data_IF_318499483181
#
_entry.id   IF_318499483181
#
_cell.length_a   1.000
_cell.length_b   1.000
_cell.length_c   1.000
_cell.angle_alpha   90.00
_cell.angle_beta   90.00
_cell.angle_gamma   90.00
#
_symmetry.space_group_name_H-M   'P 1'
#
loop_
_entity.id
_entity.type
_entity.pdbx_description
1 polymer ?
#
# COMPACT_ATOMS: atom_id res chain seq x y z
N UNK A 1 34.29 -1.72 -4.30
CA UNK A 1 33.48 -2.47 -3.93
C UNK A 1 32.89 -3.25 -2.89
N UNK A 2 33.57 -4.00 -1.96
CA UNK A 2 33.52 -3.98 -0.73
C UNK A 2 32.32 -2.93 -0.11
N UNK A 3 32.20 -1.30 -0.07
CA UNK A 3 31.42 -0.73 0.46
C UNK A 3 29.99 -0.61 -0.37
N UNK A 4 30.20 -0.43 -1.47
CA UNK A 4 28.62 -0.86 -2.63
C UNK A 4 28.25 -1.85 -2.13
N UNK A 5 28.59 -3.34 -1.91
CA UNK A 5 27.87 -4.13 -1.46
C UNK A 5 26.98 -4.41 -0.12
N UNK A 6 28.02 -3.65 1.02
CA UNK A 6 27.11 -3.12 2.39
C UNK A 6 26.45 -2.22 2.08
N UNK A 7 26.33 -0.99 1.07
CA UNK A 7 25.46 -0.07 1.01
C UNK A 7 23.83 -1.03 0.57
N UNK A 8 24.65 -1.59 -0.18
CA UNK A 8 23.18 -2.41 -1.14
C UNK A 8 22.66 -3.70 -0.15
N UNK A 9 23.11 -3.85 0.61
CA UNK A 9 22.74 -5.34 1.85
C UNK A 9 22.00 -4.12 2.95
N UNK A 10 22.33 -2.98 3.27
CA UNK A 10 21.45 -2.02 4.11
C UNK A 10 20.18 -1.97 3.44
N UNK A 11 20.39 -1.33 2.21
CA UNK A 11 18.98 -1.27 1.63
C UNK A 11 18.24 -2.57 1.43
N UNK A 12 18.37 -3.25 1.31
CA UNK A 12 17.96 -4.66 1.24
C UNK A 12 17.06 -4.94 2.28
N UNK A 13 17.74 -5.12 3.40
CA UNK A 13 17.69 -5.38 4.87
C UNK A 13 16.79 -4.16 5.43
N UNK A 14 16.87 -2.73 5.21
CA UNK A 14 15.66 -1.82 5.44
C UNK A 14 14.65 -2.15 4.80
N UNK A 15 14.37 -2.51 3.31
CA UNK A 15 13.11 -3.22 2.62
C UNK A 15 12.37 -4.37 3.32
N UNK A 16 13.40 -5.13 3.33
CA UNK A 16 12.66 -6.68 4.06
C UNK A 16 12.11 -6.14 5.28
N UNK A 17 13.22 -5.26 6.18
CA UNK A 17 11.96 -4.38 7.51
C UNK A 17 11.14 -4.43 7.47
N UNK A 18 10.74 -3.33 6.26
CA UNK A 18 9.88 -2.08 6.03
C UNK A 18 8.59 -3.41 5.89
N UNK A 19 8.93 -4.16 5.09
CA UNK A 19 7.33 -4.92 4.29
C UNK A 19 7.54 -6.27 5.92
N UNK A 20 8.47 -6.46 6.57
CA UNK A 20 8.20 -7.47 7.75
C UNK A 20 7.54 -7.06 8.63
N UNK A 21 7.92 -6.01 9.03
CA UNK A 21 7.10 -5.63 10.13
C UNK A 21 5.33 -4.98 10.17
N UNK A 22 5.22 -4.49 9.02
CA UNK A 22 3.60 -4.47 8.79
C UNK A 22 2.95 -5.80 8.40
N UNK A 23 3.46 -6.65 8.30
CA UNK A 23 2.85 -8.31 8.00
C UNK A 23 1.86 -8.92 8.53
N UNK A 24 2.00 -9.17 9.28
CA UNK A 24 1.24 -9.71 10.97
C UNK A 24 0.14 -9.09 10.89
N UNK A 25 0.18 -7.85 11.53
CA UNK A 25 -0.91 -6.48 11.61
C UNK A 25 -1.84 -6.72 10.08
N UNK A 26 -1.11 -6.43 9.17
CA UNK A 26 -2.00 -6.31 7.97
C UNK A 26 -2.59 -7.65 7.38
N UNK A 27 -2.54 -8.82 8.15
CA UNK A 27 -2.73 -10.39 7.82
C UNK A 27 -4.34 -10.06 8.68
N UNK A 28 -4.03 -9.39 9.78
CA UNK A 28 -5.53 -9.83 10.79
C UNK A 28 -6.41 -8.38 10.46
N UNK A 29 -5.13 -7.21 10.35
CA UNK A 29 -6.41 -6.31 9.49
C UNK A 29 -7.47 -6.35 8.77
N UNK A 30 -6.65 -7.10 7.27
CA UNK A 30 -7.42 -7.61 6.38
C UNK A 30 -8.40 -8.64 6.15
N UNK A 31 -8.04 -9.33 7.46
CA UNK A 31 -8.74 -10.19 8.04
C UNK A 31 -10.06 -9.93 8.29
N UNK A 32 -10.20 -9.03 9.13
CA UNK A 32 -11.42 -8.23 10.32
C UNK A 32 -12.05 -7.49 9.32
N UNK A 33 -11.18 -6.82 8.52
CA UNK A 33 -12.36 -5.98 7.12
C UNK A 33 -13.15 -6.30 6.71
N UNK A 34 -12.52 -8.21 6.48
CA UNK A 34 -13.77 -8.64 5.70
C UNK A 34 -14.98 -9.13 6.01
N UNK A 35 -15.12 -9.17 7.55
CA UNK A 35 -16.16 -9.36 8.05
C UNK A 35 -17.38 -8.09 7.54
N UNK A 36 -16.76 -6.86 7.86
CA UNK A 36 -17.95 -5.37 6.78
C UNK A 36 -18.40 -5.91 6.02
N UNK A 37 -17.65 -6.61 4.60
CA UNK A 37 -18.22 -6.96 3.50
C UNK A 37 -18.58 -7.91 3.42
N UNK A 38 -18.96 -9.18 4.87
CA UNK A 38 -19.67 -9.99 5.17
C UNK A 38 -21.20 -9.48 5.50
N UNK A 39 -21.35 -8.67 6.55
CA UNK A 39 -21.82 -8.00 6.94
C UNK A 39 -22.65 -7.29 5.68
N UNK A 40 -21.97 -6.09 4.98
CA UNK A 40 -23.11 -5.58 3.93
C UNK A 40 -23.53 -6.40 2.90
N UNK A 41 -23.01 -7.73 2.52
CA UNK A 41 -23.23 -8.05 1.15
C UNK A 41 -23.86 -10.05 1.50
N UNK A 42 -23.94 -10.18 3.05
CA UNK A 42 -24.41 -11.67 2.79
C UNK A 42 -25.18 -11.36 4.10
N UNK A 43 -26.53 -10.83 4.46
CA UNK A 43 -26.87 -10.60 5.29
C UNK A 43 -28.40 -11.75 5.53
N UNK A 44 -27.84 -12.68 5.09
CA UNK A 44 -28.78 -13.93 5.20
C UNK A 44 -27.81 -14.64 6.32
N UNK A 45 -26.68 -14.89 6.88
CA UNK A 45 -25.94 -15.28 7.81
C UNK A 45 -25.81 -14.33 8.91
N UNK A 46 -25.70 -13.03 8.79
CA UNK A 46 -26.01 -11.59 10.15
C UNK A 46 -26.80 -12.04 10.95
N UNK A 47 -25.88 -11.92 12.01
CA UNK A 47 -26.44 -12.32 13.54
C UNK A 47 -27.01 -13.42 14.02
N UNK A 48 -25.78 -14.40 13.00
CA UNK A 48 -25.92 -15.98 13.54
C UNK A 48 -24.78 -16.51 14.51
N UNK A 49 -24.11 -15.54 15.25
CA UNK A 49 -23.30 -15.79 16.22
C UNK A 49 -22.08 -16.11 15.57
N UNK A 50 -20.55 -15.58 15.84
CA UNK A 50 -19.43 -15.39 15.67
C UNK A 50 -18.64 -17.02 14.67
N UNK A 51 -19.40 -17.87 15.21
CA UNK A 51 -18.99 -19.14 14.95
C UNK A 51 -19.27 -19.48 13.13
N UNK A 52 -20.63 -19.06 12.79
CA UNK A 52 -20.85 -18.87 12.09
C UNK A 52 -20.78 -17.96 10.96
N UNK A 53 -20.19 -16.84 11.53
CA UNK A 53 -19.29 -15.87 10.74
C UNK A 53 -17.95 -16.42 10.30
N UNK A 54 -17.14 -16.72 10.81
CA UNK A 54 -15.80 -17.52 10.42
C UNK A 54 -16.28 -18.98 9.28
N UNK A 55 -17.26 -19.26 9.86
CA UNK A 55 -17.61 -20.44 8.13
C UNK A 55 -17.64 -19.71 7.33
N UNK A 56 -18.42 -18.68 7.04
CA UNK A 56 -19.10 -17.99 5.76
C UNK A 56 -17.89 -17.00 5.23
N UNK A 57 -16.91 -16.62 6.31
CA UNK A 57 -15.95 -16.18 6.04
C UNK A 57 -15.15 -16.64 4.82
N UNK A 58 -14.40 -17.55 5.33
CA UNK A 58 -13.88 -19.18 4.98
C UNK A 58 -14.47 -19.80 3.73
N UNK A 59 -15.77 -19.99 3.49
CA UNK A 59 -16.54 -20.15 2.31
C UNK A 59 -16.50 -19.17 1.17
N UNK A 60 -16.64 -18.10 1.60
CA UNK A 60 -16.27 -16.96 0.65
C UNK A 60 -14.65 -16.67 0.24
N UNK A 61 -14.17 -16.99 0.94
CA UNK A 61 -12.90 -16.77 0.55
C UNK A 61 -12.17 -18.08 0.16
N UNK A 62 -12.81 -19.63 0.18
CA UNK A 62 -12.46 -20.34 -1.05
C UNK A 62 -13.09 -20.18 -2.22
N UNK A 63 -14.88 -19.47 -2.20
CA UNK A 63 -15.46 -19.54 -3.62
C UNK A 63 -15.27 -18.59 -4.55
N UNK A 64 -15.52 -17.57 -3.70
CA UNK A 64 -15.34 -15.55 -4.46
C UNK A 64 -13.98 -15.51 -4.42
N UNK A 65 -13.50 -15.35 -6.11
CA UNK A 65 -12.42 -14.93 -6.66
C UNK A 65 -12.85 -12.84 -6.27
N UNK A 66 -13.40 -12.19 -6.36
CA UNK A 66 -13.76 -11.18 -5.82
C UNK A 66 -13.14 -11.05 -4.32
N UNK A 67 -14.00 -11.04 -3.53
CA UNK A 67 -13.52 -11.78 -2.25
C UNK A 67 -12.00 -11.86 -1.76
N UNK A 68 -11.24 -12.76 -2.55
CA UNK A 68 -9.93 -12.63 -2.43
C UNK A 68 -9.46 -11.46 -3.03
N UNK A 69 -9.60 -11.12 -3.74
CA UNK A 69 -9.43 -9.42 -4.31
C UNK A 69 -9.59 -8.59 -3.72
N UNK A 70 -10.45 -8.45 -2.68
CA UNK A 70 -10.47 -7.48 -2.19
C UNK A 70 -9.71 -7.99 -0.61
N UNK A 71 -9.70 -8.66 -0.23
CA UNK A 71 -8.75 -9.46 1.20
C UNK A 71 -7.27 -9.32 0.56
N UNK A 72 -7.00 -8.98 -0.36
CA UNK A 72 -5.51 -9.03 -0.99
C UNK A 72 -5.29 -7.28 -1.08
N UNK A 73 -6.93 -6.52 -1.53
CA UNK A 73 -6.65 -5.31 -1.37
C UNK A 73 -6.07 -4.73 0.24
N UNK A 74 -7.00 -5.07 0.97
CA UNK A 74 -7.33 -4.53 2.30
C UNK A 74 -5.84 -4.99 2.76
N UNK A 75 -5.53 -6.02 2.47
CA UNK A 75 -3.71 -6.42 3.14
C UNK A 75 -3.05 -5.38 2.93
N UNK A 76 -2.88 -5.18 1.22
CA UNK A 76 -1.79 -3.92 0.87
C UNK A 76 -1.81 -2.76 1.19
N UNK A 77 -3.11 -2.34 1.36
CA UNK A 77 -3.93 -1.22 1.75
C UNK A 77 -3.25 -1.01 3.70
N UNK A 78 -3.53 -1.88 4.14
CA UNK A 78 -3.22 -2.01 5.32
C UNK A 78 -1.27 -1.97 5.76
N UNK A 79 -0.56 -2.64 4.65
CA UNK A 79 0.92 -2.93 5.11
C UNK A 79 1.39 -1.12 4.59
N UNK A 80 1.08 0.15 3.58
CA UNK A 80 1.22 1.06 3.68
C UNK A 80 0.44 1.63 4.71
N UNK A 81 -0.68 1.85 5.34
CA UNK A 81 -1.02 2.39 6.14
C UNK A 81 -0.44 2.40 7.64
N UNK A 82 -0.18 1.05 7.83
CA UNK A 82 0.69 0.87 8.83
C UNK A 82 2.25 1.84 8.75
N UNK A 83 3.21 1.44 8.16
CA UNK A 83 4.10 1.75 7.66
C UNK A 83 3.86 3.50 7.74
N UNK A 84 3.13 4.05 7.26
CA UNK A 84 3.25 5.82 6.58
C UNK A 84 2.47 6.67 7.91
N UNK A 85 1.36 5.74 9.09
CA UNK A 85 0.42 6.40 9.35
C UNK A 85 0.72 5.57 10.78
N UNK A 86 0.42 4.14 11.16
CA UNK A 86 0.04 3.89 12.19
C UNK A 86 1.56 3.84 13.51
N UNK A 87 2.31 3.46 12.14
CA UNK A 87 4.03 3.16 12.90
C UNK A 87 4.79 4.17 13.34
N UNK A 88 4.28 6.09 12.90
CA UNK A 88 4.85 6.44 13.32
C UNK A 88 4.94 7.53 14.40
N UNK A 89 6.19 8.30 14.29
CA UNK A 89 6.43 9.32 15.61
C UNK A 89 5.36 10.13 16.03
N UNK A 90 4.52 10.41 17.32
CA UNK A 90 3.36 11.25 17.91
C UNK A 90 4.16 12.35 17.85
N UNK A 91 3.13 13.57 17.46
CA UNK A 91 3.56 15.17 18.16
C UNK A 91 4.35 15.57 18.08
N UNK A 92 5.58 15.34 16.87
CA UNK A 92 5.94 15.91 15.86
C UNK A 92 5.26 17.26 15.64
N UNK A 93 6.41 18.42 14.96
CA UNK A 93 6.04 19.72 14.33
C UNK A 93 5.21 18.87 12.80
N UNK A 94 4.08 18.72 12.00
CA UNK A 94 3.74 18.30 10.66
C UNK A 94 4.42 18.40 9.47
N UNK A 95 4.71 20.01 10.22
CA UNK A 95 5.48 20.86 8.53
C UNK A 95 6.71 21.50 8.84
N UNK A 96 7.52 20.54 10.06
CA UNK A 96 8.76 21.01 10.09
C UNK A 96 9.49 20.39 8.69
N UNK A 97 9.39 19.69 7.98
CA UNK A 97 10.25 18.76 6.48
C UNK A 97 9.02 18.55 5.41
N UNK A 98 8.62 19.76 4.84
CA UNK A 98 7.61 19.40 3.98
C UNK A 98 8.27 19.19 2.41
N UNK A 99 9.85 19.85 2.59
CA UNK A 99 10.42 19.30 1.16
C UNK A 99 11.38 18.28 1.86
N UNK A 100 11.73 17.88 2.83
CA UNK A 100 12.66 16.24 2.92
C UNK A 100 12.24 15.00 1.62
N UNK A 101 12.88 13.98 2.45
CA UNK A 101 12.85 12.68 1.73
C UNK A 101 12.92 12.66 -0.03
N UNK A 102 13.45 13.64 -0.59
CA UNK A 102 13.93 12.97 -1.80
C UNK A 102 14.82 12.10 -2.01
N UNK A 103 15.56 11.96 -1.41
CA UNK A 103 16.90 11.05 -1.49
C UNK A 103 16.98 9.82 -0.42
N UNK A 104 18.02 9.08 -0.66
CA UNK A 104 18.14 8.05 0.35
C UNK A 104 19.36 8.49 1.29
N UNK A 105 19.46 9.70 1.44
CA UNK A 105 20.63 10.54 2.25
C UNK A 105 19.85 11.64 2.67
N UNK A 106 19.95 11.65 4.71
CA UNK A 106 19.05 12.45 4.82
C UNK A 106 20.18 13.09 6.29
N UNK A 107 20.88 14.59 6.48
CA UNK A 107 21.21 15.20 7.06
C UNK A 107 20.28 15.13 8.69
N UNK A 108 20.53 14.08 9.24
CA UNK A 108 19.84 14.69 10.85
C UNK A 108 21.06 14.95 11.78
N UNK A 109 21.38 16.46 12.13
CA UNK A 109 22.07 16.68 13.46
C UNK A 109 23.59 16.95 12.78
N UNK A 110 23.96 16.92 11.69
CA UNK A 110 25.17 17.07 10.86
C UNK A 110 25.54 15.60 10.22
N UNK A 111 24.89 14.77 10.98
CA UNK A 111 25.18 13.32 10.22
C UNK A 111 24.49 12.97 8.81
N UNK A 112 25.59 12.16 8.10
CA UNK A 112 24.47 11.48 6.95
C UNK A 112 24.10 10.43 7.61
N UNK A 113 22.32 9.89 7.64
CA UNK A 113 21.89 8.76 7.64
C UNK A 113 21.07 8.42 6.19
N UNK A 114 21.38 7.23 6.18
CA UNK A 114 20.35 6.03 5.27
C UNK A 114 19.34 6.67 5.49
N UNK A 115 18.39 6.70 4.39
CA UNK A 115 16.93 6.48 4.20
C UNK A 115 17.02 5.82 3.46
N UNK A 116 15.64 4.83 3.23
CA UNK A 116 14.81 3.93 2.19
C UNK A 116 13.48 4.55 1.97
N UNK A 117 12.91 5.06 2.49
CA UNK A 117 11.56 5.61 2.58
C UNK A 117 10.92 5.55 1.53
N UNK A 118 11.89 6.41 0.64
CA UNK A 118 11.42 6.65 -1.37
C UNK A 118 11.43 5.37 -2.07
N UNK A 119 11.97 4.78 -1.77
CA UNK A 119 12.06 3.46 -2.26
C UNK A 119 10.76 1.80 -1.68
N UNK A 120 11.05 2.23 -0.49
CA UNK A 120 9.84 1.48 -0.11
C UNK A 120 8.24 2.19 -0.17
N UNK A 121 8.06 3.34 -0.90
CA UNK A 121 6.48 3.93 -0.53
C UNK A 121 6.85 3.76 -1.90
N UNK A 122 7.75 3.59 -3.24
CA UNK A 122 7.43 2.77 -4.24
C UNK A 122 7.20 1.25 -4.66
N UNK A 123 7.69 0.62 -3.89
CA UNK A 123 7.71 -0.73 -3.81
C UNK A 123 6.28 -1.13 -3.19
N UNK A 124 5.49 0.07 -1.78
CA UNK A 124 4.45 -0.58 -1.16
C UNK A 124 3.23 -0.06 -1.97
N UNK A 125 3.47 0.83 -3.08
CA UNK A 125 2.53 1.14 -4.28
C UNK A 125 1.99 0.85 -5.10
N UNK A 126 3.02 0.05 -5.61
CA UNK A 126 3.40 -1.28 -7.05
C UNK A 126 2.12 -2.15 -7.03
N UNK A 127 2.49 -3.16 -5.68
CA UNK A 127 0.80 -4.13 -5.34
C UNK A 127 -0.12 -3.34 -5.25
N UNK A 128 -0.05 -2.31 -4.40
CA UNK A 128 -1.71 -1.52 -4.01
C UNK A 128 -2.12 -1.31 -5.58
N UNK A 129 -1.57 -0.30 -5.91
CA UNK A 129 -2.06 0.06 -7.74
C UNK A 129 -2.42 -1.25 -8.55
N UNK A 130 -1.56 -2.58 -8.81
CA UNK A 130 -1.58 -3.41 -9.67
C UNK A 130 -2.89 -4.18 -8.64
N UNK A 131 -3.48 -4.42 -7.81
CA UNK A 131 -4.39 -4.52 -7.41
C UNK A 131 -5.95 -4.03 -7.20
N UNK A 132 -5.11 -3.06 -6.87
CA UNK A 132 -7.20 -1.89 -7.66
C UNK A 132 -7.14 -2.16 -8.95
N UNK A 133 -6.11 -2.09 -9.67
CA UNK A 133 -6.40 -2.52 -11.06
C UNK A 133 -7.33 -3.32 -11.68
N UNK A 134 -6.72 -4.81 -10.80
CA UNK A 134 -7.20 -5.97 -11.11
C UNK A 134 -8.45 -5.95 -10.73
N UNK A 135 -8.88 -5.25 -9.78
CA UNK A 135 -10.05 -5.78 -8.89
C UNK A 135 -11.18 -4.72 -9.40
N UNK A 136 -10.99 -3.63 -10.05
CA UNK A 136 -11.61 -3.03 -10.49
C UNK A 136 -11.35 -2.28 -12.07
N UNK A 137 -10.24 -2.80 -12.75
CA UNK A 137 -10.45 -2.29 -13.61
C UNK A 137 -11.02 -2.40 -14.90
N UNK A 138 -11.93 -3.31 -14.95
CA UNK A 138 -13.38 -3.93 -15.69
C UNK A 138 -14.10 -2.51 -16.31
N UNK A 139 -13.74 -1.83 -15.25
CA UNK A 139 -15.14 -0.56 -14.94
C UNK A 139 -14.18 0.56 -15.80
N UNK A 140 -13.05 0.64 -15.89
CA UNK A 140 -11.87 1.54 -16.41
C UNK A 140 -11.83 1.74 -17.66
N UNK A 141 -12.36 0.76 -18.30
CA UNK A 141 -12.51 0.70 -20.22
C UNK A 141 -11.07 -0.21 -20.62
N UNK A 142 -10.68 -0.04 -22.36
CA UNK A 142 -9.87 -0.52 -23.00
C UNK A 142 -8.94 0.61 -23.13
N UNK A 143 -7.46 0.32 -22.44
CA UNK A 143 -6.15 1.24 -23.03
C UNK A 143 -5.11 1.14 -21.84
N UNK A 144 -4.23 0.82 -22.67
CA UNK A 144 -2.96 0.76 -21.50
C UNK A 144 -2.83 2.21 -20.80
N UNK A 145 -3.12 3.28 -21.55
CA UNK A 145 -2.57 4.90 -21.34
C UNK A 145 -3.85 5.20 -20.32
N UNK A 146 -4.99 4.91 -20.90
CA UNK A 146 -6.12 4.94 -19.40
C UNK A 146 -6.35 4.08 -18.07
N UNK A 147 -5.33 3.00 -18.08
CA UNK A 147 -5.03 2.22 -16.85
C UNK A 147 -4.09 2.98 -15.99
N UNK A 148 -2.74 3.64 -16.66
CA UNK A 148 -1.45 4.37 -16.35
C UNK A 148 -2.69 5.50 -15.61
N UNK A 149 -3.23 6.32 -16.68
CA UNK A 149 -3.26 7.44 -15.54
C UNK A 149 -4.41 7.27 -14.71
N UNK A 150 -5.00 6.03 -14.86
CA UNK A 150 -6.13 6.10 -14.02
C UNK A 150 -5.32 5.70 -12.32
N UNK A 151 -4.43 5.10 -12.37
CA UNK A 151 -3.26 3.82 -11.33
C UNK A 151 -2.74 5.24 -10.89
N UNK A 152 -2.32 5.94 -11.59
CA UNK A 152 -1.72 7.30 -11.02
C UNK A 152 -2.36 8.21 -10.42
N UNK A 153 -3.72 8.94 -10.93
CA UNK A 153 -4.72 9.34 -10.14
C UNK A 153 -4.96 9.12 -8.63
N UNK A 154 -5.22 7.32 -8.65
CA UNK A 154 -5.45 6.47 -7.45
C UNK A 154 -4.30 6.51 -6.55
N UNK A 155 -3.19 6.26 -6.92
CA UNK A 155 -2.21 7.00 -5.99
C UNK A 155 -1.91 7.98 -5.56
N UNK A 156 -2.12 9.19 -6.15
CA UNK A 156 -1.58 10.08 -5.68
C UNK A 156 -3.14 11.03 -5.08
N UNK A 157 -4.26 10.61 -5.32
CA UNK A 157 -5.59 10.89 -4.02
C UNK A 157 -5.05 10.39 -2.88
N UNK A 158 -4.75 8.90 -3.01
CA UNK A 158 -4.60 8.19 -1.87
C UNK A 158 -3.54 8.70 -0.75
N UNK A 159 -2.00 9.13 -1.67
CA UNK A 159 -0.97 9.40 -0.99
C UNK A 159 -1.68 11.05 -0.24
N UNK A 160 -2.41 11.86 -1.03
CA UNK A 160 -2.22 12.99 -0.55
C UNK A 160 -3.88 13.17 1.15
N UNK A 161 -4.19 11.39 0.56
CA UNK A 161 -5.11 11.14 1.74
C UNK A 161 -4.26 10.53 3.18
N UNK A 162 -3.48 10.26 3.07
CA UNK A 162 -2.44 9.57 3.90
C UNK A 162 -1.84 10.62 4.81
N UNK A 163 -1.15 11.75 3.83
CA UNK A 163 -0.57 13.46 4.35
C UNK A 163 -1.31 13.79 5.02
N UNK A 164 -2.59 13.89 4.40
CA UNK A 164 -3.65 14.88 5.43
C UNK A 164 -3.59 14.53 6.62
N UNK A 165 -4.22 12.90 6.57
CA UNK A 165 -4.58 12.10 7.86
C UNK A 165 -3.16 12.33 8.75
N UNK A 166 -2.12 12.34 8.47
CA UNK A 166 -0.87 12.93 9.29
C UNK A 166 -0.87 14.34 9.73
N UNK A 167 -1.12 14.94 9.27
CA UNK A 167 -1.17 16.66 9.14
C UNK A 167 -2.31 16.35 10.76
N UNK A 168 -3.49 16.24 9.67
CA UNK A 168 -4.84 15.88 11.14
C UNK A 168 -4.69 15.61 12.77
N UNK A 169 -4.06 14.13 12.32
CA UNK A 169 -3.68 13.62 13.46
C UNK A 169 -2.71 13.50 14.30
N UNK A 170 -1.55 14.28 13.71
CA UNK A 170 -0.21 15.21 14.02
C UNK A 170 0.72 14.14 14.08
N UNK A 171 0.60 12.89 13.35
CA UNK A 171 1.58 11.83 12.90
C UNK A 171 2.88 12.63 12.02
N UNK A 172 3.84 12.13 12.32
CA UNK A 172 5.13 12.23 11.61
C UNK A 172 4.95 13.68 11.00
N UNK A 173 5.63 13.83 10.03
CA UNK A 173 5.63 14.87 8.95
C UNK A 173 5.41 14.62 7.68
N UNK A 174 4.39 15.81 6.74
CA UNK A 174 3.94 16.15 5.79
C UNK A 174 5.11 16.31 4.79
N UNK A 175 5.23 15.25 3.77
CA UNK A 175 6.13 14.95 3.33
C UNK A 175 5.54 15.32 1.57
N UNK A 176 6.33 15.84 0.40
CA UNK A 176 6.06 15.99 -0.93
C UNK A 176 6.32 15.23 -1.59
N UNK A 177 7.63 14.68 -1.55
CA UNK A 177 8.56 13.52 -1.61
C UNK A 177 7.10 12.08 -1.57
N UNK A 178 6.84 11.76 -0.63
CA UNK A 178 5.80 10.82 -0.32
C UNK A 178 4.65 11.02 -1.20
N UNK A 179 4.58 11.65 -1.46
CA UNK A 179 3.49 12.43 -2.75
C UNK A 179 3.82 11.79 -3.86
N UNK A 180 5.15 12.16 -4.12
CA UNK A 180 5.55 11.92 -5.85
C UNK A 180 6.16 10.56 -6.03
N UNK A 181 6.56 9.78 -4.51
CA UNK A 181 6.80 8.74 -5.09
C UNK A 181 6.09 7.36 -4.95
N UNK A 182 5.02 7.59 -3.97
CA UNK A 182 3.67 7.08 -4.01
C UNK A 182 2.96 6.99 -5.66
N UNK A 183 3.27 8.43 -6.09
CA UNK A 183 2.41 8.68 -7.45
C UNK A 183 3.42 7.44 -8.21
N UNK A 184 4.46 7.34 -8.11
CA UNK A 184 5.61 6.88 -9.25
C UNK A 184 4.87 5.63 -9.21
N UNK A 185 5.05 4.76 -8.22
CA UNK A 185 4.29 3.48 -7.75
C UNK A 185 3.09 3.39 -8.02
N UNK A 186 2.67 3.93 -8.10
CA UNK A 186 1.19 3.87 -8.93
C UNK A 186 1.09 3.58 -10.34
N UNK A 187 1.72 4.42 -10.93
CA UNK A 187 1.88 4.18 -12.39
C UNK A 187 2.75 3.29 -12.87
N UNK A 188 3.62 2.60 -11.77
CA UNK A 188 4.48 1.50 -12.11
C UNK A 188 3.74 0.17 -11.95
N UNK A 189 2.67 0.47 -11.09
CA UNK A 189 1.57 -1.03 -10.63
C UNK A 189 0.79 -1.09 -11.76
N UNK A 190 0.18 -0.17 -12.22
CA UNK A 190 -0.65 0.09 -13.34
C UNK A 190 -0.06 -0.43 -14.61
N UNK A 191 1.48 -0.28 -14.83
CA UNK A 191 2.24 -0.80 -15.76
C UNK A 191 2.45 -2.39 -15.64
N UNK A 192 2.02 -3.17 -14.64
CA UNK A 192 2.73 -4.55 -14.40
C UNK A 192 1.35 -5.13 -14.26
N UNK A 193 0.00 -4.25 -14.14
CA UNK A 193 -1.17 -5.09 -14.15
C UNK A 193 -0.66 -5.37 -15.41
N UNK A 194 -1.02 -4.38 -16.73
CA UNK A 194 -0.85 -4.27 -18.30
C UNK A 194 0.00 -5.30 -18.63
N UNK A 195 1.08 -5.64 -18.76
CA UNK A 195 2.34 -6.37 -18.69
C UNK A 195 1.85 -7.86 -18.26
N UNK A 196 0.92 -7.91 -17.36
CA UNK A 196 0.52 -9.37 -16.48
C UNK A 196 -0.99 -9.30 -17.43
N UNK A 197 -1.33 -9.18 -17.57
CA UNK A 197 -2.78 -8.79 -18.74
C UNK A 197 -2.38 -9.36 -20.23
N UNK A 198 -1.56 -8.57 -20.63
CA UNK A 198 -0.29 -8.87 -21.82
C UNK A 198 -0.32 -10.23 -22.28
N UNK A 199 0.67 -10.92 -20.84
CA UNK A 199 1.30 -12.14 -21.45
C UNK A 199 -0.13 -13.26 -20.95
N UNK A 200 -1.32 -12.90 -19.95
CA UNK A 200 -2.43 -13.76 -19.95
C UNK A 200 -3.11 -13.86 -21.62
N UNK A 201 -3.35 -12.74 -22.00
CA UNK A 201 -3.96 -12.97 -23.49
C UNK A 201 -3.31 -13.93 -24.69
N UNK A 202 -1.80 -14.12 -24.20
CA UNK A 202 -0.91 -14.76 -25.20
C UNK A 202 -0.59 -15.68 -24.87
N UNK A 203 -1.39 -16.61 -23.21
CA UNK A 203 -1.19 -18.28 -23.33
C UNK A 203 -2.53 -18.26 -23.47
#
# INVERSE_FOLDING_TARGET
MKETIDLLGKILTNILTALYEPFGFSLLLSFLAMFFYLYAYETQEAGKGWKNAIVTWYQKFKGSVFFRKLFLLAFVTSMILFRTLLNRNLWLNPLSDVMGGWGIWETVNSEQKLTTECIENVIMMVPFSAVVMWTFGEKIGKGWKKILCYSGKIAFIFSISIEMLQLLLRLGTFQLSDIFYNTVGGVLGGLLYCVVMKARKRL
#
